data_IF_434806294686
#
_entry.id   IF_434806294686
#
_cell.length_a   1.000
_cell.length_b   1.000
_cell.length_c   1.000
_cell.angle_alpha   90.00
_cell.angle_beta   90.00
_cell.angle_gamma   90.00
#
_symmetry.space_group_name_H-M   'P 1'
#
loop_
_entity.id
_entity.type
_entity.pdbx_description
1 polymer ?
#
# COMPACT_ATOMS: atom_id res chain seq x y z
N UNK A 1 20.77 1.52 -23.98
CA UNK A 1 20.21 1.80 -22.67
C UNK A 1 20.83 3.36 -22.62
N UNK A 2 21.59 3.97 -23.01
CA UNK A 2 21.96 5.12 -23.44
C UNK A 2 20.51 6.12 -24.47
N UNK A 3 20.30 5.48 -25.34
CA UNK A 3 18.82 6.48 -26.29
C UNK A 3 17.97 6.29 -25.53
N UNK A 4 17.41 5.45 -24.32
CA UNK A 4 16.13 5.81 -23.61
C UNK A 4 16.65 6.71 -22.58
N UNK A 5 17.71 6.72 -22.19
CA UNK A 5 18.03 8.18 -21.26
C UNK A 5 17.79 9.26 -21.65
N UNK A 6 18.22 9.19 -22.87
CA UNK A 6 18.63 10.44 -23.88
C UNK A 6 16.67 10.60 -24.11
N UNK A 7 15.99 9.92 -24.76
CA UNK A 7 14.74 10.40 -24.57
C UNK A 7 14.10 10.68 -23.63
N UNK A 8 14.17 10.22 -22.26
CA UNK A 8 13.84 10.20 -21.04
C UNK A 8 13.71 11.94 -20.89
N UNK A 9 15.21 11.99 -20.78
CA UNK A 9 15.72 13.52 -20.46
C UNK A 9 15.42 14.87 -21.18
N UNK A 10 14.90 14.42 -22.48
CA UNK A 10 14.40 14.86 -23.60
C UNK A 10 12.91 14.90 -23.08
N UNK A 11 12.40 14.13 -22.94
CA UNK A 11 11.04 14.22 -22.39
C UNK A 11 10.46 15.42 -21.05
N UNK A 12 10.99 15.01 -20.44
CA UNK A 12 11.28 16.06 -19.11
C UNK A 12 11.70 17.30 -18.89
N UNK A 13 12.94 17.92 -19.45
CA UNK A 13 13.37 18.61 -20.14
C UNK A 13 12.96 19.64 -21.03
N UNK A 14 12.87 19.28 -21.99
CA UNK A 14 12.63 19.59 -23.40
C UNK A 14 11.20 20.33 -23.02
N UNK A 15 10.20 19.51 -22.44
CA UNK A 15 8.42 19.98 -22.68
C UNK A 15 8.26 20.56 -22.01
N UNK A 16 8.92 21.01 -20.54
CA UNK A 16 8.60 21.82 -19.35
C UNK A 16 9.72 22.99 -19.74
N UNK A 17 10.05 23.59 -20.51
CA UNK A 17 11.04 24.99 -20.76
C UNK A 17 10.99 25.20 -22.40
N UNK A 18 10.54 24.36 -23.20
CA UNK A 18 10.87 24.46 -24.46
C UNK A 18 10.42 25.81 -25.37
N UNK A 19 10.24 26.43 -26.03
CA UNK A 19 9.79 26.97 -27.58
C UNK A 19 9.54 25.89 -28.42
N UNK A 20 8.53 24.96 -27.75
CA UNK A 20 7.89 23.60 -28.65
C UNK A 20 7.58 23.37 -29.99
N UNK A 21 7.89 24.15 -31.05
CA UNK A 21 8.11 24.12 -32.38
C UNK A 21 7.34 22.47 -33.14
N UNK A 22 7.13 21.57 -31.78
CA UNK A 22 6.61 20.19 -31.98
C UNK A 22 4.92 20.62 -32.35
N UNK A 23 4.46 20.05 -33.75
CA UNK A 23 3.30 19.35 -33.65
C UNK A 23 2.86 18.47 -33.20
N UNK A 24 1.69 18.52 -32.17
CA UNK A 24 1.26 17.34 -31.40
C UNK A 24 -0.19 16.88 -32.26
N UNK A 25 -0.30 15.76 -32.29
CA UNK A 25 -1.81 14.94 -32.22
C UNK A 25 -3.01 15.75 -31.54
N UNK A 26 -2.91 15.68 -30.38
CA UNK A 26 -3.74 16.59 -29.34
C UNK A 26 -2.84 16.71 -28.14
N UNK A 27 -3.78 17.69 -27.62
CA UNK A 27 -2.56 18.44 -25.98
C UNK A 27 -3.83 18.79 -25.20
N UNK A 28 -3.63 18.20 -23.96
CA UNK A 28 -4.68 18.70 -22.98
C UNK A 28 -3.74 19.79 -21.83
N UNK A 29 -4.67 20.63 -21.02
CA UNK A 29 -4.12 21.67 -20.46
C UNK A 29 -5.16 21.12 -19.07
N UNK A 30 -4.15 21.10 -18.06
CA UNK A 30 -4.59 21.13 -16.24
C UNK A 30 -4.46 22.18 -15.91
N UNK A 31 -5.21 22.98 -15.34
CA UNK A 31 -4.67 24.31 -14.06
C UNK A 31 -4.25 23.09 -12.96
N UNK A 32 -3.18 23.35 -12.59
CA UNK A 32 -2.57 22.89 -11.36
C UNK A 32 -3.25 23.01 -9.89
N UNK A 33 -3.75 24.38 -10.20
CA UNK A 33 -4.56 25.23 -8.53
C UNK A 33 -5.59 24.11 -8.72
N UNK A 34 -6.26 23.57 -9.58
CA UNK A 34 -7.69 22.62 -9.43
C UNK A 34 -7.34 21.35 -8.77
N UNK A 35 -6.37 20.95 -8.51
CA UNK A 35 -5.74 19.99 -7.77
C UNK A 35 -5.54 19.89 -6.40
N UNK A 36 -6.86 19.32 -5.50
CA UNK A 36 -7.36 18.94 -3.96
C UNK A 36 -6.99 17.83 -3.82
N UNK A 37 -6.15 17.85 -2.49
CA UNK A 37 -6.65 16.52 -1.89
C UNK A 37 -7.54 15.37 -2.24
N UNK A 38 -6.83 14.08 -2.61
CA UNK A 38 -8.06 13.33 -2.66
C UNK A 38 -7.47 11.65 -2.17
N UNK A 39 -8.50 10.72 -2.29
CA UNK A 39 -8.32 9.28 -1.93
C UNK A 39 -9.49 8.81 -3.01
N UNK A 40 -8.89 7.66 -3.76
CA UNK A 40 -9.83 6.84 -3.95
C UNK A 40 -10.30 5.39 -3.85
N UNK A 41 -12.00 5.25 -4.12
CA UNK A 41 -12.16 4.33 -3.38
C UNK A 41 -14.20 4.36 -3.99
N UNK A 42 -14.68 3.33 -3.35
CA UNK A 42 -14.12 2.12 -2.68
C UNK A 42 -14.06 1.01 -3.67
N UNK A 43 -13.79 1.19 -4.51
CA UNK A 43 -13.77 -0.47 -5.15
C UNK A 43 -12.79 -0.06 -6.20
N UNK A 44 -12.49 0.88 -6.74
CA UNK A 44 -11.76 1.21 -7.86
C UNK A 44 -10.63 1.93 -7.98
N UNK A 45 -9.46 1.91 -8.50
CA UNK A 45 -8.68 2.98 -8.23
C UNK A 45 -8.83 4.32 -8.68
N UNK A 46 -10.01 4.72 -10.09
CA UNK A 46 -10.28 5.43 -10.79
C UNK A 46 -11.95 6.00 -10.38
N UNK A 47 -12.09 5.63 -8.92
CA UNK A 47 -13.27 6.44 -8.08
C UNK A 47 -12.61 7.67 -7.25
N UNK A 48 -12.69 8.39 -7.76
CA UNK A 48 -11.95 9.67 -7.03
C UNK A 48 -13.42 10.26 -5.62
N UNK A 49 -12.45 10.66 -4.66
CA UNK A 49 -13.33 11.00 -3.43
C UNK A 49 -12.63 11.90 -3.23
N UNK A 50 -12.92 13.12 -2.68
CA UNK A 50 -12.41 14.22 -2.22
C UNK A 50 -11.90 14.10 -1.15
N UNK A 51 -11.22 14.27 -0.44
CA UNK A 51 -10.94 14.13 1.24
C UNK A 51 -12.16 14.80 1.94
N UNK A 52 -12.15 16.23 1.54
CA UNK A 52 -13.23 16.93 2.55
C UNK A 52 -14.66 16.16 2.29
N UNK A 53 -15.18 15.36 1.59
CA UNK A 53 -15.85 14.50 1.02
C UNK A 53 -16.03 13.17 1.28
N UNK A 54 -14.93 12.96 2.66
CA UNK A 54 -14.59 11.34 2.34
C UNK A 54 -15.70 10.95 3.20
N UNK A 55 -15.97 11.22 4.42
CA UNK A 55 -16.85 10.60 5.55
C UNK A 55 -18.22 10.78 4.74
N UNK A 56 -18.72 11.92 4.10
CA UNK A 56 -20.04 11.98 3.37
C UNK A 56 -20.13 10.86 2.68
N UNK A 57 -18.95 11.03 1.68
CA UNK A 57 -19.16 9.37 0.90
C UNK A 57 -19.63 8.34 1.29
N UNK A 58 -18.63 8.10 1.95
CA UNK A 58 -18.60 6.96 3.39
C UNK A 58 -20.10 6.60 3.53
N UNK A 59 -21.15 7.71 3.90
CA UNK A 59 -22.36 7.11 4.26
C UNK A 59 -23.29 6.61 2.87
N UNK A 60 -22.72 7.29 1.78
CA UNK A 60 -23.17 6.26 0.53
C UNK A 60 -22.72 5.14 0.01
N UNK A 61 -21.84 4.87 0.70
CA UNK A 61 -20.97 3.55 0.47
C UNK A 61 -21.79 2.81 0.99
N UNK A 62 -22.27 2.91 2.57
CA UNK A 62 -22.39 2.39 3.52
C UNK A 62 -23.87 1.67 3.22
N UNK A 63 -24.58 2.69 2.74
CA UNK A 63 -26.20 2.07 2.08
C UNK A 63 -26.09 1.68 0.81
N UNK A 64 -24.74 1.71 -0.17
CA UNK A 64 -24.88 1.08 -1.31
C UNK A 64 -24.50 -0.62 -1.26
N UNK A 65 -23.82 -0.91 -0.49
CA UNK A 65 -22.82 -1.51 -0.11
C UNK A 65 -23.31 -2.57 0.83
N UNK A 66 -23.96 -2.31 1.88
CA UNK A 66 -24.71 -3.16 2.94
C UNK A 66 -26.32 -3.04 3.32
N UNK A 67 -26.86 -2.04 2.13
CA UNK A 67 -28.30 -1.41 2.20
C UNK A 67 -28.53 -1.03 3.28
N UNK A 68 -28.03 -0.22 4.46
CA UNK A 68 -28.18 0.37 5.72
C UNK A 68 -28.19 1.46 5.19
N UNK A 69 -28.80 2.46 6.31
CA UNK A 69 -28.89 3.81 5.77
C UNK A 69 -28.14 4.88 7.32
N UNK A 70 -27.92 3.70 8.35
CA UNK A 70 -27.45 3.42 9.82
C UNK A 70 -26.67 2.72 10.19
N UNK A 71 -25.01 3.36 10.43
CA UNK A 71 -24.26 2.22 10.89
C UNK A 71 -24.22 0.88 11.99
N UNK A 72 -24.17 0.23 11.28
CA UNK A 72 -24.31 -1.52 12.23
C UNK A 72 -23.53 -0.98 13.32
N UNK A 73 -23.50 -1.20 14.61
CA UNK A 73 -22.05 -1.78 15.76
C UNK A 73 -22.34 -3.00 16.82
N UNK A 74 -21.56 -3.51 17.01
CA UNK A 74 -21.68 -4.66 17.92
C UNK A 74 -19.92 -4.62 18.67
N UNK A 75 -20.31 -5.36 19.76
CA UNK A 75 -19.35 -5.65 20.78
C UNK A 75 -18.16 -6.71 20.48
N UNK A 76 -17.41 -6.62 20.52
CA UNK A 76 -16.03 -7.90 19.80
C UNK A 76 -15.69 -8.72 21.04
N UNK A 77 -15.71 -9.64 21.35
CA UNK A 77 -15.67 -10.74 21.93
C UNK A 77 -13.87 -10.55 22.72
N UNK A 78 -13.74 -10.62 23.58
CA UNK A 78 -13.08 -10.30 24.85
C UNK A 78 -12.19 -9.06 24.30
N UNK A 79 -13.04 -7.70 23.74
CA UNK A 79 -11.87 -6.79 23.97
C UNK A 79 -13.23 -5.90 24.17
N UNK A 80 -12.59 -4.40 24.71
CA UNK A 80 -13.21 -3.29 25.32
C UNK A 80 -13.77 -2.03 24.25
N UNK A 81 -13.98 -2.72 23.33
CA UNK A 81 -14.53 -1.80 21.84
C UNK A 81 -15.17 -2.32 21.08
N UNK A 82 -15.94 -2.01 20.84
CA UNK A 82 -16.77 -2.00 19.39
C UNK A 82 -16.89 -1.63 18.09
N UNK A 83 -16.63 -2.53 17.40
CA UNK A 83 -16.96 -2.48 15.61
C UNK A 83 -18.18 -2.35 15.26
N UNK A 84 -17.96 -0.93 14.11
CA UNK A 84 -18.99 -0.73 13.64
C UNK A 84 -18.95 -0.52 12.02
N UNK A 85 -20.14 -0.31 11.27
CA UNK A 85 -19.47 -0.23 9.91
C UNK A 85 -18.70 1.30 9.24
N UNK A 86 -17.91 1.23 8.95
CA UNK A 86 -16.60 2.03 8.52
C UNK A 86 -15.59 2.01 9.53
N UNK A 87 -15.42 1.25 10.85
CA UNK A 87 -14.44 0.96 10.94
C UNK A 87 -13.00 0.47 10.13
N UNK A 88 -11.81 1.00 10.26
CA UNK A 88 -10.92 0.81 9.34
C UNK A 88 -10.14 -0.61 10.12
N UNK A 89 -10.15 -1.70 9.19
CA UNK A 89 -9.34 -3.14 10.04
C UNK A 89 -8.20 -3.14 9.67
N UNK A 90 -7.75 -2.80 8.19
CA UNK A 90 -6.14 -2.88 7.78
C UNK A 90 -5.95 -1.09 7.26
N UNK A 91 -4.79 -0.84 7.76
CA UNK A 91 -4.05 0.10 7.56
C UNK A 91 -2.66 0.04 6.68
N UNK A 92 -2.50 -0.21 5.59
CA UNK A 92 -1.27 -0.44 4.78
C UNK A 92 -0.22 0.50 4.08
N UNK A 93 0.91 0.87 4.29
CA UNK A 93 1.62 1.46 3.65
C UNK A 93 2.40 0.31 2.51
N UNK A 94 2.20 0.50 1.52
CA UNK A 94 2.78 -0.85 0.45
C UNK A 94 3.51 -0.10 -0.67
N UNK A 95 4.50 -0.89 -1.23
CA UNK A 95 5.42 -0.63 -2.10
C UNK A 95 5.61 0.45 -3.18
N UNK A 96 3.81 0.27 -3.72
CA UNK A 96 3.47 1.18 -4.74
C UNK A 96 3.86 2.36 -4.99
N UNK A 97 3.73 3.28 -3.95
CA UNK A 97 3.84 4.66 -4.14
C UNK A 97 5.04 4.77 -3.37
N UNK A 98 5.97 4.61 -2.85
CA UNK A 98 6.83 4.92 -1.89
C UNK A 98 8.20 4.67 -2.52
N UNK A 99 8.29 3.95 -3.24
CA UNK A 99 9.80 3.64 -4.36
C UNK A 99 10.02 4.68 -5.13
N UNK A 100 9.27 5.41 -5.71
CA UNK A 100 9.69 6.01 -6.85
C UNK A 100 9.62 7.92 -6.17
N UNK A 101 9.09 7.79 -4.97
CA UNK A 101 8.95 9.08 -4.16
C UNK A 101 8.90 9.14 -3.03
N UNK A 102 10.50 9.28 -2.51
CA UNK A 102 11.06 9.21 -1.08
C UNK A 102 10.18 10.25 0.28
N UNK A 103 9.60 11.41 -0.50
CA UNK A 103 9.01 12.31 0.45
C UNK A 103 7.98 11.69 0.68
N UNK A 104 7.17 10.79 0.60
CA UNK A 104 5.89 10.58 0.75
C UNK A 104 6.40 9.60 2.18
N UNK A 105 6.74 9.06 2.09
CA UNK A 105 7.75 8.16 3.10
C UNK A 105 8.36 9.24 4.73
N UNK A 106 9.09 9.91 3.77
CA UNK A 106 9.47 10.74 5.50
C UNK A 106 8.36 11.82 5.44
N UNK A 107 7.31 11.72 4.90
CA UNK A 107 6.12 12.44 5.00
C UNK A 107 5.01 11.41 5.97
N UNK A 108 5.33 10.47 5.81
CA UNK A 108 4.39 9.39 6.89
C UNK A 108 5.71 8.99 8.00
N UNK A 109 6.47 9.20 8.07
CA UNK A 109 7.37 8.95 9.13
C UNK A 109 7.63 9.99 10.27
N UNK A 110 7.55 11.63 9.60
CA UNK A 110 7.45 12.78 10.22
C UNK A 110 6.24 12.85 10.86
N UNK A 111 4.84 12.75 10.36
CA UNK A 111 3.62 12.34 10.90
C UNK A 111 2.92 11.35 12.24
N UNK A 112 3.83 10.13 11.38
CA UNK A 112 4.18 9.42 12.89
C UNK A 112 4.77 9.78 14.31
N UNK A 113 5.54 10.27 13.65
CA UNK A 113 6.64 10.66 15.10
C UNK A 113 5.94 12.12 15.80
N UNK A 114 5.46 13.26 14.84
CA UNK A 114 4.06 14.29 15.60
C UNK A 114 2.93 13.66 16.52
N UNK A 115 2.77 12.43 16.09
CA UNK A 115 1.25 12.05 16.85
C UNK A 115 1.81 11.08 18.13
N UNK A 116 3.01 10.56 17.91
CA UNK A 116 3.72 9.94 18.82
C UNK A 116 4.34 10.53 20.03
N UNK A 117 5.01 11.82 19.41
CA UNK A 117 5.24 12.63 20.80
C UNK A 117 3.64 13.25 21.08
N UNK A 118 2.85 13.33 20.73
CA UNK A 118 1.89 14.33 21.43
C UNK A 118 0.84 12.85 22.05
N UNK A 119 1.17 11.82 21.71
CA UNK A 119 0.71 10.45 22.34
C UNK A 119 -0.32 9.73 21.57
N UNK A 120 -0.98 10.30 20.53
CA UNK A 120 -1.79 9.90 19.66
C UNK A 120 -1.25 8.11 19.58
N UNK A 121 -2.57 7.02 19.72
CA UNK A 121 -2.11 5.76 18.76
C UNK A 121 -3.18 5.37 17.63
N UNK A 122 -2.94 4.14 17.22
CA UNK A 122 -3.82 3.69 16.43
C UNK A 122 -4.92 2.68 16.98
N UNK A 123 -5.63 2.71 16.48
CA UNK A 123 -7.06 1.90 17.28
C UNK A 123 -6.93 0.60 17.54
N UNK A 124 -7.03 -0.29 18.00
CA UNK A 124 -6.51 -1.33 18.68
C UNK A 124 -7.53 -2.62 17.47
N UNK A 125 -7.98 -1.89 16.94
CA UNK A 125 -8.63 -2.92 15.73
C UNK A 125 -8.36 -3.04 14.69
N UNK A 126 -7.34 -2.17 14.66
CA UNK A 126 -6.61 -1.68 12.88
C UNK A 126 -5.01 -2.01 13.05
N UNK A 127 -5.03 -3.28 12.08
CA UNK A 127 -3.54 -3.82 11.37
C UNK A 127 -3.25 -3.20 10.78
N UNK A 128 -2.45 -2.85 11.38
CA UNK A 128 -1.05 -1.66 10.66
C UNK A 128 -0.08 -2.38 10.31
N UNK A 129 0.33 -1.72 8.75
CA UNK A 129 1.93 -2.88 8.46
C UNK A 129 2.79 -1.87 7.38
N UNK A 130 3.77 -2.06 7.14
CA UNK A 130 4.85 -1.35 6.58
C UNK A 130 5.79 -2.15 5.46
N UNK A 131 5.61 -2.28 4.23
CA UNK A 131 5.78 -3.07 3.28
C UNK A 131 6.80 -1.82 1.72
N UNK A 132 7.86 -1.56 2.35
CA UNK A 132 8.66 -0.85 2.00
C UNK A 132 8.72 -1.60 -0.02
N UNK A 133 9.37 -0.45 -0.68
CA UNK A 133 9.34 -1.42 -2.13
C UNK A 133 11.43 -1.69 -1.96
N UNK A 134 11.82 -1.43 -1.18
CA UNK A 134 13.27 -1.84 -1.37
C UNK A 134 13.82 -1.53 0.12
N UNK A 135 14.85 -2.00 0.49
CA UNK A 135 15.52 -2.27 1.63
C UNK A 135 16.30 -0.75 1.79
N UNK A 136 16.00 0.51 0.31
CA UNK A 136 16.78 1.42 0.69
C UNK A 136 15.76 2.42 1.50
N UNK A 137 14.53 2.20 1.11
CA UNK A 137 13.58 3.05 2.19
C UNK A 137 13.84 2.56 3.67
N UNK A 138 14.13 1.43 3.68
CA UNK A 138 14.19 1.25 5.48
C UNK A 138 15.64 1.91 6.07
N UNK A 139 16.63 1.83 4.96
CA UNK A 139 18.20 2.37 5.26
C UNK A 139 17.65 4.04 5.42
N UNK A 140 16.84 4.67 5.14
CA UNK A 140 16.76 6.21 4.91
C UNK A 140 15.93 6.81 5.76
N UNK A 141 14.83 5.71 6.28
CA UNK A 141 13.63 5.92 7.54
C UNK A 141 15.05 5.75 9.11
N UNK A 142 15.65 4.54 8.84
CA UNK A 142 16.09 4.42 10.20
C UNK A 142 17.36 5.78 9.99
N UNK A 143 18.06 5.97 9.25
CA UNK A 143 19.00 7.46 9.17
C UNK A 143 18.58 8.32 9.51
N UNK A 144 16.89 8.68 8.97
CA UNK A 144 16.07 9.95 9.69
C UNK A 144 15.33 9.91 11.06
N UNK A 145 15.31 8.66 11.68
CA UNK A 145 14.76 8.49 13.01
C UNK A 145 13.61 8.44 13.15
N UNK A 146 13.08 7.98 12.14
CA UNK A 146 11.76 7.60 11.81
C UNK A 146 10.76 6.48 11.93
N UNK A 147 11.99 5.50 11.64
CA UNK A 147 11.42 4.11 11.89
C UNK A 147 10.58 3.38 14.15
N UNK A 148 11.08 4.50 14.50
CA UNK A 148 10.54 3.90 15.62
C UNK A 148 9.90 4.18 16.42
N UNK A 149 9.12 5.52 15.47
CA UNK A 149 7.85 6.15 15.61
C UNK A 149 6.68 5.45 14.60
N UNK A 150 7.14 5.14 13.38
CA UNK A 150 6.36 4.13 12.54
C UNK A 150 6.36 2.49 13.23
N UNK A 151 6.91 2.55 14.50
CA UNK A 151 6.66 0.67 14.75
C UNK A 151 5.94 1.41 16.18
N UNK A 152 6.31 2.15 16.49
CA UNK A 152 5.10 2.57 17.96
C UNK A 152 3.33 2.84 17.76
N UNK A 153 3.56 3.22 16.11
CA UNK A 153 2.26 2.80 15.47
C UNK A 153 1.64 2.09 15.07
N UNK A 154 2.27 0.90 15.03
CA UNK A 154 2.44 -0.63 14.93
C UNK A 154 2.71 -0.50 13.26
N UNK A 155 3.35 0.35 12.20
CA UNK A 155 3.39 0.41 11.00
C UNK A 155 4.76 -0.48 11.12
N UNK A 156 4.87 -1.32 11.72
CA UNK A 156 6.58 -2.28 11.26
C UNK A 156 6.57 -2.94 9.78
N UNK A 157 7.64 -3.11 9.60
CA UNK A 157 8.02 -3.55 8.03
C UNK A 157 7.96 -5.49 8.40
N UNK A 158 7.06 -5.60 7.59
CA UNK A 158 6.13 -6.63 7.37
C UNK A 158 6.94 -7.76 5.90
N UNK A 159 7.34 -7.06 5.72
CA UNK A 159 8.23 -7.54 4.41
C UNK A 159 8.17 -6.23 3.11
N UNK A 160 8.85 -6.60 1.77
CA UNK A 160 9.28 -5.86 0.66
C UNK A 160 8.34 -6.21 -0.38
N UNK A 161 8.45 -4.98 -0.85
CA UNK A 161 7.50 -5.08 -2.24
C UNK A 161 5.67 -4.90 -2.26
N UNK A 162 4.94 -6.17 -3.21
CA UNK A 162 3.39 -5.59 -2.86
C UNK A 162 3.08 -6.65 -2.13
N UNK A 163 2.72 -6.32 -0.72
CA UNK A 163 2.01 -7.44 0.17
C UNK A 163 0.32 -6.89 0.62
N UNK A 164 0.27 -5.79 0.94
CA UNK A 164 -1.90 -5.85 1.01
C UNK A 164 -2.11 -5.24 0.04
N UNK A 165 -1.70 -4.98 -1.16
CA UNK A 165 -1.85 -4.40 -2.29
C UNK A 165 -2.54 -5.87 -3.44
N UNK A 166 -2.08 -7.39 -3.01
CA UNK A 166 -2.07 -8.32 -3.03
C UNK A 166 -3.23 -9.29 -2.37
N UNK A 167 -3.26 -8.60 -1.02
CA UNK A 167 -3.79 -9.96 -0.23
C UNK A 167 -3.25 -10.21 0.66
N UNK A 168 -1.45 -10.09 0.48
CA UNK A 168 -0.50 -10.90 1.78
C UNK A 168 -0.59 -10.25 3.08
N UNK A 169 -1.83 -9.26 3.77
CA UNK A 169 -2.13 -8.89 4.41
C UNK A 169 -1.69 -10.10 5.65
N UNK A 170 -2.02 -11.03 5.94
CA UNK A 170 -2.65 -12.91 6.73
C UNK A 170 -3.89 -11.83 6.90
N UNK A 171 -4.77 -12.83 7.55
CA UNK A 171 -6.05 -13.28 8.71
C UNK A 171 -6.01 -12.08 9.29
N UNK A 172 -6.81 -11.01 9.67
CA UNK A 172 -7.30 -10.45 10.98
C UNK A 172 -7.38 -11.35 11.94
N UNK A 173 -7.28 -11.30 13.45
CA UNK A 173 -7.64 -11.73 14.31
C UNK A 173 -8.67 -12.06 14.35
N UNK A 174 -9.25 -13.56 15.13
CA UNK A 174 -10.12 -14.29 15.03
C UNK A 174 -11.53 -13.33 15.55
N UNK A 175 -11.34 -12.68 16.50
CA UNK A 175 -12.70 -11.75 17.03
C UNK A 175 -12.99 -10.54 16.11
N UNK A 176 -12.17 -10.09 15.70
CA UNK A 176 -12.36 -9.48 14.47
C UNK A 176 -12.93 -9.68 13.41
N UNK A 177 -12.47 -10.74 12.80
CA UNK A 177 -12.85 -11.29 11.84
C UNK A 177 -14.51 -12.21 11.61
N UNK A 178 -14.39 -12.79 12.77
CA UNK A 178 -15.79 -13.34 13.43
C UNK A 178 -16.66 -12.27 13.41
N UNK A 179 -16.16 -11.03 14.32
CA UNK A 179 -17.42 -10.08 14.43
C UNK A 179 -17.75 -9.09 13.15
N UNK A 180 -16.71 -9.39 12.08
CA UNK A 180 -17.65 -8.64 10.74
C UNK A 180 -18.40 -9.24 9.99
N UNK A 181 -17.54 -11.15 10.22
CA UNK A 181 -18.45 -12.35 9.08
C UNK A 181 -20.29 -12.32 10.03
N UNK A 182 -19.97 -12.86 11.27
CA UNK A 182 -21.17 -12.75 11.78
C UNK A 182 -22.28 -11.93 11.77
N UNK A 183 -21.79 -10.75 11.68
CA UNK A 183 -22.92 -9.87 11.82
C UNK A 183 -22.94 -8.75 10.50
N UNK A 184 -22.41 -8.91 9.14
CA UNK A 184 -22.31 -8.39 8.05
C UNK A 184 -21.55 -7.02 8.00
N UNK A 185 -20.48 -6.73 8.63
CA UNK A 185 -20.60 -5.47 9.30
C UNK A 185 -19.70 -5.06 7.88
N UNK A 186 -19.82 -4.03 7.34
CA UNK A 186 -19.05 -3.26 5.99
C UNK A 186 -17.86 -2.58 7.17
N UNK A 187 -16.38 -3.50 7.16
CA UNK A 187 -15.38 -3.32 7.06
C UNK A 187 -14.64 -2.32 6.38
N UNK A 188 -13.42 -1.62 5.78
CA UNK A 188 -12.97 -1.11 5.02
C UNK A 188 -11.24 -1.25 5.79
N UNK A 189 -10.58 -0.96 4.64
CA UNK A 189 -9.21 -0.89 4.26
C UNK A 189 -8.52 0.22 3.87
N UNK A 190 -7.65 1.28 4.17
CA UNK A 190 -6.92 2.31 3.82
C UNK A 190 -5.68 2.14 3.59
N UNK A 191 -5.00 1.90 1.99
CA UNK A 191 -3.95 1.21 1.78
C UNK A 191 -2.95 2.64 0.92
N UNK A 192 -1.77 2.46 1.10
CA UNK A 192 -1.26 3.21 -0.23
C UNK A 192 -0.70 2.31 -1.46
N UNK A 193 -1.53 1.56 -2.12
CA UNK A 193 -1.48 0.70 -3.36
C UNK A 193 -2.04 1.59 -4.10
N UNK A 194 -2.18 0.82 -5.55
CA UNK A 194 -2.48 1.00 -6.70
C UNK A 194 -3.51 0.33 -7.44
N UNK A 195 -4.14 -0.87 -6.33
CA UNK A 195 -4.98 -2.10 -6.64
C UNK A 195 -6.05 -1.83 -5.28
N UNK A 196 -7.25 -1.84 -5.47
CA UNK A 196 -8.51 -2.03 -4.72
C UNK A 196 -9.17 -2.48 -4.85
N UNK A 197 -9.90 -3.44 -5.53
CA UNK A 197 -10.37 -4.32 -5.64
C UNK A 197 -10.92 -4.93 -4.80
N UNK A 198 -12.21 -5.53 -4.88
CA UNK A 198 -13.24 -6.23 -3.50
C UNK A 198 -12.56 -8.01 -3.96
N UNK A 199 -12.38 -8.30 -2.39
CA UNK A 199 -11.58 -9.23 -2.47
C UNK A 199 -9.73 -9.72 -2.77
N UNK A 200 -9.48 -8.39 -3.18
CA UNK A 200 -8.40 -8.55 -3.72
C UNK A 200 -7.91 -8.43 -1.88
N UNK A 201 -7.65 -6.99 -1.03
CA UNK A 201 -7.29 -6.80 -0.11
C UNK A 201 -7.52 -7.88 0.68
N UNK A 202 -8.77 -7.93 1.09
CA UNK A 202 -9.00 -9.12 2.46
C UNK A 202 -10.61 -9.83 2.16
N UNK A 203 -10.48 -10.78 1.81
CA UNK A 203 -11.71 -11.40 1.79
C UNK A 203 -12.84 -10.63 2.71
N UNK A 204 -12.65 -10.77 3.50
CA UNK A 204 -14.09 -10.12 4.83
C UNK A 204 -13.68 -7.96 4.80
N UNK A 205 -12.88 -7.74 3.65
CA UNK A 205 -13.25 -6.31 3.54
C UNK A 205 -13.59 -5.72 2.38
N UNK A 206 -14.84 -5.20 2.40
CA UNK A 206 -15.84 -4.89 1.03
C UNK A 206 -15.58 -3.57 0.74
N UNK A 207 -15.40 -2.69 1.59
CA UNK A 207 -14.99 -0.93 1.17
C UNK A 207 -13.18 -0.92 1.19
N UNK A 208 -12.45 -0.42 0.45
CA UNK A 208 -10.69 -0.30 0.17
C UNK A 208 -10.65 1.07 -0.31
N UNK A 209 -10.12 1.90 0.43
CA UNK A 209 -9.50 2.98 -0.33
C UNK A 209 -8.28 3.20 -0.60
N UNK A 210 -7.74 3.77 -1.55
CA UNK A 210 -6.28 4.56 -2.17
C UNK A 210 -5.88 5.68 -1.02
N UNK A 211 -4.65 5.87 -0.78
CA UNK A 211 -4.79 6.86 0.04
C UNK A 211 -2.98 7.27 -0.15
N UNK A 212 -2.51 8.63 0.38
CA UNK A 212 -1.25 8.58 0.28
C UNK A 212 -0.83 7.81 1.85
N UNK A 213 0.56 7.41 1.77
CA UNK A 213 1.18 7.14 3.60
C UNK A 213 0.93 7.29 4.57
N UNK A 214 0.88 9.47 4.45
CA UNK A 214 0.76 10.18 5.43
C UNK A 214 -0.90 9.92 6.01
N UNK A 215 -1.45 10.09 4.93
CA UNK A 215 -2.95 9.41 5.36
C UNK A 215 -3.27 8.40 5.26
N UNK A 216 -2.36 7.07 5.22
CA UNK A 216 -2.57 5.72 5.82
C UNK A 216 -2.77 6.09 7.19
N UNK A 217 -1.30 6.91 7.42
CA UNK A 217 -1.16 6.89 9.03
C UNK A 217 -2.53 7.63 9.65
N UNK A 218 -2.76 8.48 9.44
CA UNK A 218 -3.58 9.72 9.77
C UNK A 218 -4.96 8.27 10.03
N UNK A 219 -5.33 7.95 8.80
CA UNK A 219 -6.65 7.48 9.15
C UNK A 219 -6.69 5.68 10.26
N UNK A 220 -5.59 5.55 10.36
CA UNK A 220 -5.39 4.45 11.48
C UNK A 220 -5.64 4.89 12.69
N UNK A 221 -5.18 6.26 12.93
CA UNK A 221 -4.56 6.85 14.41
C UNK A 221 -6.69 7.20 14.42
N UNK A 222 -7.27 7.65 13.30
CA UNK A 222 -8.87 7.57 13.46
C UNK A 222 -9.65 6.73 13.86
N UNK A 223 -9.19 5.26 12.73
CA UNK A 223 -9.66 4.19 13.03
C UNK A 223 -11.07 4.29 12.15
N UNK A 224 -11.35 4.99 11.77
CA UNK A 224 -12.61 4.77 10.93
C UNK A 224 -13.30 5.80 9.84
N UNK A 225 -13.27 5.15 8.46
CA UNK A 225 -13.88 6.20 7.28
C UNK A 225 -14.59 7.01 7.59
N UNK A 226 -15.77 7.06 8.35
CA UNK A 226 -16.93 8.12 9.21
C UNK A 226 -16.57 8.99 9.90
N UNK A 227 -15.42 9.98 9.17
CA UNK A 227 -14.51 10.82 9.88
C UNK A 227 -13.67 11.65 9.10
N UNK A 228 -14.09 13.22 9.72
CA UNK A 228 -13.70 14.37 8.47
C UNK A 228 -12.42 14.58 9.69
N UNK A 229 -11.29 14.29 8.44
CA UNK A 229 -9.88 14.60 8.95
C UNK A 229 -9.81 15.93 9.22
N UNK A 230 -10.78 17.25 8.62
CA UNK A 230 -10.46 18.58 8.63
C UNK A 230 -10.90 19.40 10.00
N UNK A 231 -11.93 18.58 10.49
CA UNK A 231 -12.87 19.17 11.41
C UNK A 231 -13.02 18.17 12.96
N UNK A 232 -12.48 17.17 12.89
CA UNK A 232 -12.21 16.30 13.90
C UNK A 232 -11.29 15.88 14.38
N UNK A 233 -11.02 15.97 15.91
CA UNK A 233 -10.25 15.57 16.73
C UNK A 233 -9.34 14.07 15.93
N UNK A 234 -8.20 14.12 15.70
CA UNK A 234 -7.88 12.32 15.67
C UNK A 234 -7.96 11.46 17.30
N UNK A 235 -7.62 12.57 18.60
CA UNK A 235 -7.63 11.99 19.41
C UNK A 235 -7.20 13.02 20.68
N UNK A 236 -7.19 12.40 21.71
CA UNK A 236 -6.39 13.78 23.10
C UNK A 236 -5.08 12.95 22.95
N UNK A 237 -4.32 14.25 23.04
CA UNK A 237 -2.96 14.52 23.63
C UNK A 237 -2.60 14.26 25.15
N UNK A 238 -1.64 14.20 25.27
CA UNK A 238 -0.89 13.70 26.72
C UNK A 238 -1.36 14.69 27.88
N UNK A 239 -1.41 15.77 26.84
CA UNK A 239 -2.15 16.83 27.91
C UNK A 239 -3.28 16.96 28.23
N UNK A 240 -4.19 16.23 27.40
CA UNK A 240 -5.80 15.92 27.10
C UNK A 240 -6.43 16.86 26.55
N UNK A 241 -5.84 17.77 25.42
CA UNK A 241 -5.98 18.56 24.18
C UNK A 241 -6.16 17.81 23.16
N UNK A 242 -7.38 18.38 22.30
CA UNK A 242 -7.81 17.71 21.22
C UNK A 242 -6.54 18.09 20.32
N UNK A 243 -6.16 16.64 19.38
CA UNK A 243 -5.27 17.08 18.26
C UNK A 243 -5.78 16.56 16.90
N UNK A 244 -5.34 17.36 16.15
CA UNK A 244 -6.11 17.58 14.26
C UNK A 244 -5.04 16.98 13.54
N UNK A 245 -5.25 16.61 12.63
CA UNK A 245 -4.42 16.26 11.32
C UNK A 245 -3.54 17.51 11.25
N UNK A 246 -4.19 19.01 11.20
CA UNK A 246 -3.04 20.27 11.03
C UNK A 246 -1.86 19.89 11.83
N UNK A 247 -1.88 19.75 13.26
CA UNK A 247 -0.84 20.05 14.54
C UNK A 247 0.27 18.52 13.65
N UNK A 248 0.08 17.80 13.57
CA UNK A 248 0.64 16.53 13.10
C UNK A 248 1.07 16.73 11.80
N UNK A 249 0.63 17.02 10.82
CA UNK A 249 0.46 17.26 9.20
C UNK A 249 2.14 17.91 8.81
N UNK A 250 3.40 17.41 8.41
CA UNK A 250 4.36 17.95 8.36
C UNK A 250 4.78 19.11 6.98
N UNK A 251 5.15 19.79 7.65
CA UNK A 251 5.48 21.11 6.50
C UNK A 251 6.02 20.11 5.19
N UNK A 252 6.27 20.39 4.12
CA UNK A 252 7.23 20.32 2.90
C UNK A 252 8.21 20.80 2.91
N UNK A 253 9.04 21.75 3.53
CA UNK A 253 10.24 21.99 4.39
C UNK A 253 10.82 21.03 4.66
N UNK A 254 10.24 20.88 5.84
CA UNK A 254 10.35 19.82 6.98
C UNK A 254 10.91 18.68 6.45
N UNK A 255 10.11 17.81 5.52
CA UNK A 255 10.48 16.60 4.51
C UNK A 255 11.35 16.65 3.87
N UNK A 256 11.72 17.90 2.97
CA UNK A 256 12.83 18.25 2.18
C UNK A 256 14.54 17.79 2.66
N UNK A 257 14.23 19.12 4.32
CA UNK A 257 15.23 19.07 5.05
C UNK A 257 15.70 17.73 5.77
N UNK A 258 14.62 16.46 5.51
CA UNK A 258 14.93 15.92 6.60
C UNK A 258 15.98 14.54 5.27
N UNK A 259 14.88 14.28 3.97
CA UNK A 259 15.28 13.79 3.03
C UNK A 259 16.73 13.82 2.14
N UNK A 260 17.25 15.56 2.49
CA UNK A 260 18.33 15.91 1.94
C UNK A 260 19.55 15.40 3.11
N UNK A 261 19.26 15.31 4.54
CA UNK A 261 20.22 14.50 5.56
C UNK A 261 20.24 13.37 5.77
N UNK A 262 19.20 12.36 5.00
CA UNK A 262 19.06 11.11 5.24
C UNK A 262 19.11 10.18 3.77
N UNK A 263 18.97 10.80 2.74
CA UNK A 263 19.34 9.87 1.69
C UNK A 263 20.47 10.26 0.93
N UNK A 264 21.16 9.34 0.75
CA UNK A 264 22.20 9.14 -0.46
C UNK A 264 22.67 7.95 -1.37
N UNK A 265 23.67 8.64 -2.31
CA UNK A 265 23.82 7.03 -3.24
C UNK A 265 24.24 6.19 -2.99
N UNK A 266 25.03 6.43 -1.28
CA UNK A 266 25.94 5.32 -1.85
C UNK A 266 24.67 3.91 -0.82
N UNK A 267 23.80 4.47 -0.24
CA UNK A 267 22.61 3.61 0.15
C UNK A 267 22.24 2.35 -1.05
N UNK A 268 22.11 3.15 -2.41
CA UNK A 268 21.88 2.35 -3.11
C UNK A 268 22.93 1.68 -3.56
N UNK A 269 23.98 1.51 -3.98
CA UNK A 269 25.52 1.36 -4.25
C UNK A 269 25.64 -0.02 -3.10
N UNK A 270 25.40 0.19 -1.73
CA UNK A 270 25.49 -0.94 -0.76
C UNK A 270 24.71 -1.83 -0.74
N UNK A 271 23.31 -1.56 -1.02
CA UNK A 271 22.21 -2.57 -1.29
C UNK A 271 22.21 -3.60 -2.72
N UNK A 272 22.53 -2.61 -3.21
CA UNK A 272 22.69 -3.40 -5.20
C UNK A 272 23.96 -4.05 -5.74
N UNK A 273 25.17 -3.47 -4.81
CA UNK A 273 26.90 -3.90 -5.59
C UNK A 273 26.21 -5.47 -5.61
N UNK A 274 25.86 -6.18 -4.48
CA UNK A 274 25.52 -8.27 -4.56
C UNK A 274 24.03 -8.33 -4.47
N UNK A 275 23.89 -7.88 -5.30
CA UNK A 275 22.50 -8.49 -5.30
C UNK A 275 21.95 -9.99 -5.65
N UNK A 276 23.10 -10.31 -6.80
CA UNK A 276 23.21 -11.47 -7.10
C UNK A 276 23.27 -12.51 -5.87
N UNK A 277 24.46 -12.19 -5.09
CA UNK A 277 25.01 -12.94 -4.17
C UNK A 277 24.08 -13.53 -3.30
N UNK A 278 22.44 -12.78 -3.00
CA UNK A 278 21.35 -13.31 -2.23
C UNK A 278 21.88 -13.32 -0.65
N UNK A 279 20.94 -13.72 0.32
CA UNK A 279 20.95 -13.80 1.65
C UNK A 279 21.99 -15.17 1.73
N UNK A 280 22.59 -15.29 3.23
CA UNK A 280 23.36 -16.12 3.72
C UNK A 280 22.89 -17.45 3.42
N UNK A 281 20.95 -17.64 4.13
CA UNK A 281 20.27 -19.04 3.67
C UNK A 281 20.50 -18.95 1.84
N UNK A 282 20.49 -18.46 0.83
CA UNK A 282 20.47 -19.11 -0.50
C UNK A 282 21.72 -19.39 -1.02
N UNK A 283 22.76 -18.68 -0.64
CA UNK A 283 24.59 -18.85 -0.33
C UNK A 283 24.52 -19.99 -0.09
N UNK A 284 23.86 -20.89 1.40
CA UNK A 284 23.99 -21.66 1.89
C UNK A 284 23.37 -23.29 1.26
N UNK A 285 22.43 -22.98 0.56
CA UNK A 285 21.87 -24.10 -0.99
C UNK A 285 23.11 -24.65 -1.57
N UNK A 286 23.58 -25.69 -1.85
CA UNK A 286 24.23 -26.70 -2.38
C UNK A 286 23.33 -27.48 -3.06
N UNK A 287 23.65 -27.32 -4.41
CA UNK A 287 23.51 -28.12 -5.37
C UNK A 287 24.35 -28.71 -6.42
N UNK A 288 24.15 -30.00 -6.66
CA UNK A 288 25.19 -30.08 -7.98
C UNK A 288 24.28 -30.03 -9.57
N UNK A 289 25.32 -29.30 -10.10
CA UNK A 289 25.46 -28.65 -11.55
C UNK A 289 24.55 -29.81 -12.52
N UNK A 290 23.62 -30.17 -12.68
CA UNK A 290 22.83 -30.86 -13.86
C UNK A 290 22.23 -30.24 -14.79
N UNK A 291 22.53 -31.21 -15.55
CA UNK A 291 22.07 -30.82 -17.09
C UNK A 291 20.16 -30.68 -16.93
N UNK A 292 20.01 -31.50 -16.59
CA UNK A 292 18.24 -31.79 -16.10
C UNK A 292 17.95 -31.83 -14.89
N UNK A 293 16.65 -31.07 -14.62
CA UNK A 293 16.10 -31.05 -13.32
C UNK A 293 15.98 -32.67 -12.95
N UNK A 294 16.42 -32.73 -11.30
CA UNK A 294 16.53 -34.09 -11.10
C UNK A 294 14.46 -34.21 -10.12
N UNK A 295 13.32 -34.15 -10.56
CA UNK A 295 12.19 -34.61 -10.51
C UNK A 295 11.92 -35.21 -9.24
N UNK A 296 11.72 -35.22 -8.07
CA UNK A 296 11.23 -35.72 -7.07
C UNK A 296 10.00 -36.47 -7.46
N UNK A 297 10.05 -37.50 -7.45
CA UNK A 297 8.24 -38.25 -7.81
C UNK A 297 7.75 -38.33 -6.55
N UNK A 298 8.06 -38.32 -5.55
CA UNK A 298 7.15 -38.07 -4.21
C UNK A 298 6.95 -36.83 -3.59
N UNK A 299 7.41 -35.55 -4.39
CA UNK A 299 6.97 -34.11 -4.21
C UNK A 299 5.49 -33.84 -4.43
N UNK A 300 4.69 -33.21 -3.48
CA UNK A 300 3.19 -33.09 -3.85
C UNK A 300 3.25 -31.41 -4.50
N UNK A 301 4.39 -30.51 -4.29
CA UNK A 301 4.32 -28.84 -4.34
C UNK A 301 5.08 -29.22 -5.74
N UNK A 302 6.53 -29.28 -6.14
CA UNK A 302 6.93 -28.93 -7.02
C UNK A 302 7.07 -30.72 -7.77
N UNK A 303 6.13 -30.50 -9.22
CA UNK A 303 6.01 -31.93 -9.58
C UNK A 303 6.44 -31.54 -11.27
N UNK A 304 6.79 -32.21 -12.30
CA UNK A 304 6.91 -32.51 -13.25
C UNK A 304 6.22 -32.07 -14.05
N UNK A 305 5.76 -31.25 -14.82
CA UNK A 305 4.63 -30.82 -15.36
C UNK A 305 4.11 -32.21 -16.54
N UNK A 306 3.25 -33.04 -16.97
CA UNK A 306 2.93 -33.81 -17.44
C UNK A 306 2.68 -33.84 -18.80
N UNK A 307 2.37 -32.40 -19.20
CA UNK A 307 2.75 -31.81 -20.72
C UNK A 307 3.76 -32.37 -21.17
N UNK A 308 5.04 -32.35 -20.70
CA UNK A 308 6.56 -32.62 -21.40
C UNK A 308 6.78 -34.34 -21.12
N UNK A 309 5.46 -35.27 -20.43
CA UNK A 309 6.14 -36.39 -20.43
C UNK A 309 6.19 -36.90 -22.28
N UNK A 310 5.17 -36.22 -23.17
CA UNK A 310 5.47 -36.86 -24.65
C UNK A 310 6.26 -36.20 -25.72
N UNK A 311 7.05 -35.10 -24.93
CA UNK A 311 7.71 -34.17 -26.25
C UNK A 311 9.00 -35.00 -26.45
N UNK A 312 9.27 -34.45 -27.77
CA UNK A 312 9.77 -35.14 -28.78
C UNK A 312 11.01 -34.16 -28.33
N UNK A 313 12.05 -34.15 -28.89
CA UNK A 313 13.33 -33.55 -29.00
C UNK A 313 12.92 -32.36 -30.33
N UNK A 314 12.76 -32.79 -31.61
CA UNK A 314 11.64 -32.02 -32.24
C UNK A 314 10.83 -31.86 -32.38
N UNK A 315 10.33 -30.65 -32.00
CA UNK A 315 8.83 -30.31 -31.91
C UNK A 315 7.81 -30.26 -33.58
N UNK A 316 6.55 -30.95 -33.04
CA UNK A 316 5.38 -31.00 -34.23
C UNK A 316 5.37 -30.05 -34.12
N UNK A 317 4.47 -29.50 -35.70
CA UNK A 317 4.05 -28.43 -36.20
C UNK A 317 3.17 -28.60 -35.37
N UNK A 318 2.63 -27.29 -35.45
CA UNK A 318 0.57 -26.62 -34.83
C UNK A 318 -0.06 -28.06 -35.52
N UNK A 319 -0.63 -28.33 -34.99
CA UNK A 319 -1.96 -29.46 -35.60
C UNK A 319 -3.31 -28.18 -35.29
N UNK A 320 -4.44 -28.59 -36.46
CA UNK A 320 -5.26 -27.61 -36.51
C UNK A 320 -6.58 -28.33 -35.60
N UNK A 321 -6.33 -27.29 -34.71
CA UNK A 321 -7.78 -27.66 -33.14
C UNK A 321 -10.09 -27.73 -34.21
N UNK A 322 -9.79 -28.68 -34.11
CA UNK A 322 -10.87 -28.83 -34.50
C UNK A 322 -12.30 -29.55 -33.73
N UNK A 323 -13.68 -28.38 -33.80
CA UNK A 323 -14.73 -28.74 -32.98
C UNK A 323 -14.12 -28.60 -31.06
N UNK A 324 -13.37 -27.80 -30.89
CA UNK A 324 -13.10 -27.35 -29.49
C UNK A 324 -14.03 -26.25 -29.23
N UNK A 325 -14.55 -26.13 -27.40
CA UNK A 325 -15.79 -25.84 -27.59
C UNK A 325 -15.26 -25.02 -25.85
N UNK A 326 -15.37 -23.84 -26.01
CA UNK A 326 -15.59 -22.69 -24.82
C UNK A 326 -16.47 -23.92 -23.86
N UNK A 327 -15.91 -23.99 -22.43
CA UNK A 327 -16.19 -24.72 -21.11
C UNK A 327 -16.44 -23.48 -19.89
#
# INVERSE_FOLDING_TARGET
HRHYRRQRQMCIRDRLWADNNAVYTDTLSLDMSTVVPTISGPKRPQDKVLLTEAASTFKKVLKDISKRETPKSVKVEKNDFELEDGKIVIAAITSCTNTSNPNVLIGAGLLAKKAAELGLKTKPWVRTSLAPGSQVVTDYLNKAGLTPYLDELGFNTVGYGCTTCIGNSGPLPDEINNAILDNDLLAVSVLSGNRNFEGRISPVVKANFLASPPLVVAYAIAGTMNFDLYKEPLGKGKDGQDVFLKDIWPSNKEIENTLMSCLDASMFKNRYSKVSDGPKEWQSITTEPTSIYDWNSGSTYVKKPPFFDEMTDEPEGFKEIKDARLL
#
